data_IF_581502120896
#
_entry.id   IF_581502120896
#
_cell.length_a   1.000
_cell.length_b   1.000
_cell.length_c   1.000
_cell.angle_alpha   90.00
_cell.angle_beta   90.00
_cell.angle_gamma   90.00
#
_symmetry.space_group_name_H-M   'P 1'
#
loop_
_entity.id
_entity.type
_entity.pdbx_description
1 polymer ?
#
# COMPACT_ATOMS: atom_id res chain seq x y z
N UNK A 1 24.59 10.84 -14.52
CA UNK A 1 24.21 10.54 -13.15
C UNK A 1 25.03 10.90 -12.34
N UNK A 2 24.84 12.40 -11.71
CA UNK A 2 25.36 13.34 -10.90
C UNK A 2 24.87 13.97 -10.05
N UNK A 3 23.49 13.58 -9.41
CA UNK A 3 22.09 14.21 -8.76
C UNK A 3 21.11 13.70 -8.08
N UNK A 4 21.72 12.33 -7.40
CA UNK A 4 21.32 11.62 -6.39
C UNK A 4 21.27 11.84 -5.21
N UNK A 5 20.95 11.94 -4.12
CA UNK A 5 20.91 12.30 -2.69
C UNK A 5 20.11 11.51 -2.07
N UNK A 6 20.60 10.25 -1.56
CA UNK A 6 19.62 9.44 -0.30
C UNK A 6 19.87 10.33 0.99
N UNK A 7 18.56 10.63 1.26
CA UNK A 7 18.42 10.74 2.65
C UNK A 7 18.14 9.80 3.66
N UNK A 8 18.80 9.63 4.37
CA UNK A 8 18.41 8.41 5.31
C UNK A 8 18.23 9.30 6.50
N UNK A 9 17.06 9.56 7.49
CA UNK A 9 16.79 9.44 8.60
C UNK A 9 17.05 9.07 9.45
N UNK A 10 18.10 9.57 10.12
CA UNK A 10 18.93 8.44 11.20
C UNK A 10 18.84 9.28 12.17
N UNK A 11 19.03 8.83 13.77
CA UNK A 11 19.44 9.62 15.18
C UNK A 11 20.73 10.25 15.10
N UNK A 12 21.81 9.40 14.05
CA UNK A 12 22.95 9.95 14.41
C UNK A 12 23.45 11.55 12.83
N UNK A 13 24.12 12.11 13.84
CA UNK A 13 24.19 12.95 12.65
C UNK A 13 25.60 12.69 11.62
N UNK A 14 25.14 12.21 10.39
CA UNK A 14 25.85 12.56 9.58
C UNK A 14 26.24 13.75 9.01
N UNK A 15 27.63 13.35 9.04
CA UNK A 15 28.52 14.73 7.40
C UNK A 15 27.73 14.44 6.01
N UNK A 16 26.69 15.66 5.94
CA UNK A 16 25.96 15.38 4.72
C UNK A 16 27.03 16.32 4.14
N UNK A 17 26.73 15.89 2.40
CA UNK A 17 27.40 16.54 1.57
C UNK A 17 26.53 18.57 1.34
N UNK A 18 26.70 19.25 0.58
CA UNK A 18 26.58 20.68 0.48
C UNK A 18 24.81 20.49 0.71
N UNK A 19 24.29 21.17 0.97
CA UNK A 19 22.88 21.02 0.94
C UNK A 19 22.03 20.75 -0.74
N UNK A 20 20.71 20.16 -0.76
CA UNK A 20 20.21 19.39 -1.83
C UNK A 20 20.12 20.76 -2.73
N UNK A 21 20.55 20.70 -4.22
CA UNK A 21 20.21 21.76 -4.87
C UNK A 21 18.72 21.61 -5.51
N UNK A 22 18.01 22.68 -5.87
CA UNK A 22 16.36 22.38 -5.81
C UNK A 22 16.03 21.89 -7.40
N UNK A 23 17.05 21.06 -8.00
CA UNK A 23 16.61 20.47 -8.93
C UNK A 23 17.06 18.97 -8.76
N UNK A 24 17.98 18.84 -7.56
CA UNK A 24 17.95 17.24 -7.15
C UNK A 24 16.63 16.44 -6.47
N UNK A 25 16.37 15.45 -6.20
CA UNK A 25 15.65 14.94 -5.94
C UNK A 25 16.13 13.87 -5.03
N UNK A 26 14.39 13.61 -4.04
CA UNK A 26 14.63 13.15 -3.00
C UNK A 26 14.12 11.41 -3.08
N UNK A 27 14.47 10.30 -2.01
CA UNK A 27 13.70 9.55 -2.35
C UNK A 27 13.11 9.35 -0.68
N UNK A 28 12.31 9.17 -0.66
CA UNK A 28 11.46 9.01 0.94
C UNK A 28 11.29 7.33 0.87
N UNK A 29 11.73 6.73 2.02
CA UNK A 29 11.76 5.09 2.06
C UNK A 29 11.44 4.90 3.66
N UNK A 30 10.45 4.11 4.40
CA UNK A 30 10.87 3.45 5.59
C UNK A 30 12.07 2.76 6.06
N UNK A 31 12.49 2.32 7.00
CA UNK A 31 13.60 2.00 7.67
C UNK A 31 13.64 -0.20 7.08
N UNK A 32 12.50 -0.07 6.97
CA UNK A 32 12.43 -1.94 6.56
C UNK A 32 12.08 -2.00 5.09
N UNK A 33 12.33 -1.28 4.58
CA UNK A 33 11.94 -1.28 2.87
C UNK A 33 13.69 -1.29 2.13
N UNK A 34 13.09 -2.94 1.36
CA UNK A 34 14.26 -3.40 0.33
C UNK A 34 14.29 -2.78 -0.70
N UNK A 35 14.71 -1.86 -1.29
CA UNK A 35 15.57 -1.42 -2.70
C UNK A 35 15.35 -2.66 -3.80
N UNK A 36 14.73 -2.72 -4.78
CA UNK A 36 14.55 -3.69 -6.01
C UNK A 36 15.81 -3.38 -7.19
N UNK A 37 16.35 -3.84 -7.68
CA UNK A 37 17.28 -2.94 -8.91
C UNK A 37 15.91 -2.48 -10.15
N UNK A 38 14.84 -2.95 -10.15
CA UNK A 38 13.51 -2.40 -10.61
C UNK A 38 12.85 -1.12 -10.45
N UNK A 39 13.31 -0.87 -8.63
CA UNK A 39 12.81 0.31 -8.45
C UNK A 39 13.72 1.43 -8.85
N UNK A 40 15.15 1.25 -7.94
CA UNK A 40 16.33 2.05 -8.87
C UNK A 40 15.78 2.06 -9.84
N UNK A 41 15.56 1.50 -11.37
CA UNK A 41 15.53 1.76 -12.48
C UNK A 41 14.55 3.20 -13.13
N UNK A 42 13.29 2.62 -11.91
CA UNK A 42 11.82 3.32 -12.42
C UNK A 42 11.87 4.52 -11.32
N UNK A 43 13.02 5.35 -10.33
CA UNK A 43 13.16 6.38 -10.16
C UNK A 43 13.91 7.27 -10.97
N UNK A 44 15.19 6.07 -11.69
CA UNK A 44 16.08 7.15 -12.64
C UNK A 44 14.81 7.52 -13.78
N UNK A 45 14.17 6.78 -14.43
CA UNK A 45 13.62 6.80 -15.90
C UNK A 45 12.09 8.04 -15.14
N UNK A 46 11.70 7.67 -14.41
CA UNK A 46 11.03 9.42 -13.41
C UNK A 46 11.68 10.33 -13.27
N UNK A 47 12.79 10.47 -12.40
CA UNK A 47 13.89 11.73 -12.49
C UNK A 47 14.51 12.03 -14.02
N UNK A 48 14.84 10.83 -15.11
CA UNK A 48 15.02 11.78 -16.09
C UNK A 48 13.86 11.99 -17.16
N UNK A 49 12.29 11.84 -16.68
CA UNK A 49 11.46 12.42 -18.12
C UNK A 49 11.48 13.56 -17.50
N UNK A 50 11.09 13.83 -15.36
CA UNK A 50 11.24 15.18 -15.24
C UNK A 50 9.77 16.10 -15.57
N UNK A 51 8.75 15.45 -15.87
CA UNK A 51 7.60 16.19 -16.19
C UNK A 51 6.47 16.38 -15.36
N UNK A 52 6.71 15.63 -14.16
CA UNK A 52 5.93 15.35 -13.16
C UNK A 52 6.84 15.97 -11.74
N UNK A 53 6.67 16.19 -10.45
CA UNK A 53 7.57 16.60 -9.43
C UNK A 53 7.53 16.01 -8.32
N UNK A 54 6.91 15.03 -8.47
CA UNK A 54 6.46 13.67 -7.04
C UNK A 54 5.98 12.03 -7.98
N UNK A 55 6.31 11.06 -7.48
CA UNK A 55 6.17 10.12 -7.85
C UNK A 55 5.76 9.26 -6.64
N UNK A 56 4.97 8.13 -7.37
CA UNK A 56 4.69 7.16 -6.07
C UNK A 56 4.84 5.91 -6.89
N UNK A 57 5.70 4.94 -6.37
CA UNK A 57 6.11 3.37 -6.64
C UNK A 57 4.80 2.69 -5.93
N UNK A 58 5.28 0.98 -6.02
CA UNK A 58 4.20 -0.28 -5.57
C UNK A 58 5.44 -0.34 -4.67
N UNK A 59 4.82 -0.88 -3.45
CA UNK A 59 5.33 -1.83 -2.37
C UNK A 59 4.64 -3.09 -2.37
N UNK A 60 5.61 -4.20 -2.33
CA UNK A 60 5.29 -5.65 -1.60
C UNK A 60 5.77 -6.31 -0.49
N UNK A 61 4.49 -7.10 -0.06
CA UNK A 61 4.91 -7.49 0.81
C UNK A 61 5.31 -9.16 1.46
N UNK A 62 5.31 -9.87 0.06
CA UNK A 62 5.52 -11.40 0.18
C UNK A 62 6.81 -11.71 -0.28
N UNK A 63 7.96 -10.75 -0.52
CA UNK A 63 9.40 -11.02 -1.15
C UNK A 63 10.13 -12.17 -0.11
N UNK A 64 10.12 -12.08 1.26
CA UNK A 64 10.75 -12.70 2.23
C UNK A 64 9.86 -14.17 2.55
N UNK A 65 10.58 -14.79 3.64
CA UNK A 65 9.85 -15.24 4.93
C UNK A 65 8.52 -15.29 4.87
N UNK A 66 7.63 -15.11 5.31
CA UNK A 66 6.24 -15.45 5.32
C UNK A 66 5.82 -15.44 7.20
N UNK A 67 5.85 -14.82 8.00
CA UNK A 67 5.76 -14.55 9.42
C UNK A 67 4.22 -15.28 9.68
N UNK A 68 2.95 -14.54 8.97
CA UNK A 68 2.08 -14.73 9.06
C UNK A 68 1.15 -14.07 7.76
N UNK A 69 0.43 -15.13 7.70
CA UNK A 69 -0.13 -15.43 6.19
C UNK A 69 -1.32 -14.64 5.96
N UNK A 70 -2.41 -13.94 7.52
CA UNK A 70 -3.28 -13.57 7.62
C UNK A 70 -3.05 -12.11 7.52
N UNK A 71 -1.72 -11.50 8.25
CA UNK A 71 -1.76 -10.27 7.56
C UNK A 71 -1.19 -9.86 6.61
N UNK A 72 0.18 -10.84 5.76
CA UNK A 72 0.40 -10.27 4.65
C UNK A 72 -1.00 -10.97 3.47
N UNK A 73 -1.80 -11.94 3.87
CA UNK A 73 -2.85 -11.80 3.15
C UNK A 73 -2.88 -10.66 2.88
N UNK A 74 -4.05 -10.51 4.35
CA UNK A 74 -4.28 -8.50 4.12
C UNK A 74 -3.65 -7.30 3.72
N UNK A 75 -1.78 -7.38 3.41
CA UNK A 75 -1.84 -6.28 3.26
C UNK A 75 -1.28 -6.61 1.39
N UNK A 76 -1.72 -7.98 0.71
CA UNK A 76 -1.84 -7.88 -0.59
C UNK A 76 -2.88 -7.33 -1.43
N UNK A 77 -4.00 -6.63 -0.69
CA UNK A 77 -5.24 -5.94 -1.13
C UNK A 77 -4.33 -4.56 -1.15
N UNK A 78 -3.51 -3.98 -0.40
CA UNK A 78 -3.02 -2.71 -0.64
C UNK A 78 -2.20 -2.99 -2.22
N UNK A 79 -1.26 -3.67 -2.38
CA UNK A 79 -0.34 -4.28 -4.05
C UNK A 79 -1.20 -4.02 -4.72
N UNK A 80 -2.61 -4.62 -4.80
CA UNK A 80 -3.70 -4.39 -5.46
C UNK A 80 -4.25 -3.32 -5.44
N UNK A 81 -4.80 -2.57 -4.75
CA UNK A 81 -5.38 -1.29 -4.67
C UNK A 81 -4.29 -0.29 -5.15
N UNK A 82 -2.92 -0.09 -5.11
CA UNK A 82 -2.08 0.16 -5.77
C UNK A 82 -1.72 0.24 -7.38
N UNK A 83 -1.69 -0.85 -7.91
CA UNK A 83 -1.28 -1.44 -9.16
C UNK A 83 -2.86 -0.97 -10.00
N UNK A 84 -3.98 -1.07 -9.05
CA UNK A 84 -5.17 -0.65 -9.46
C UNK A 84 -5.69 0.95 -9.88
N UNK A 85 -6.03 1.34 -8.26
CA UNK A 85 -6.47 2.83 -8.27
C UNK A 85 -5.27 3.98 -8.09
N UNK A 86 -4.43 3.69 -7.79
CA UNK A 86 -2.66 4.34 -7.97
C UNK A 86 -2.77 4.74 -8.93
N UNK A 87 -2.33 3.89 -9.76
CA UNK A 87 -1.80 3.32 -10.81
C UNK A 87 -2.62 4.64 -11.87
N UNK A 88 -4.01 4.10 -11.64
CA UNK A 88 -4.78 5.06 -13.10
C UNK A 88 -5.14 5.95 -12.31
N UNK A 89 -4.78 6.30 -11.28
CA UNK A 89 -4.80 7.84 -10.81
C UNK A 89 -4.03 8.93 -11.53
N UNK A 90 -2.44 8.44 -11.26
CA UNK A 90 -1.19 8.92 -11.55
C UNK A 90 -1.38 9.05 -12.95
N UNK A 91 -1.43 7.85 -13.88
CA UNK A 91 -0.70 7.61 -15.10
C UNK A 91 -2.04 8.28 -15.94
N UNK A 92 -2.96 8.21 -15.22
CA UNK A 92 -3.85 9.36 -16.47
C UNK A 92 -4.38 11.03 -16.15
N UNK A 93 -4.80 10.83 -14.11
CA UNK A 93 -5.20 12.21 -13.88
C UNK A 93 -3.72 13.00 -13.30
N UNK A 94 -2.67 12.63 -13.29
CA UNK A 94 -1.44 13.41 -12.79
C UNK A 94 -1.94 14.03 -11.42
N UNK A 95 -2.87 13.37 -10.63
CA UNK A 95 -3.29 14.11 -9.17
C UNK A 95 -3.58 13.25 -8.18
N UNK A 96 -3.67 13.26 -6.87
CA UNK A 96 -3.49 12.36 -6.16
C UNK A 96 -5.07 11.71 -5.12
N UNK A 97 -5.85 12.21 -5.87
CA UNK A 97 -7.59 11.85 -5.75
C UNK A 97 -7.76 10.48 -5.34
N UNK A 98 -7.17 9.94 -4.52
CA UNK A 98 -7.75 8.41 -3.70
C UNK A 98 -6.65 8.33 -2.66
N UNK A 99 -5.88 9.42 -2.72
CA UNK A 99 -4.41 9.16 -1.56
C UNK A 99 -3.07 9.11 -1.72
N UNK A 100 -2.34 9.58 -1.00
CA UNK A 100 -0.86 8.87 -1.59
C UNK A 100 -0.59 8.70 -0.15
N UNK A 101 0.29 7.72 -0.37
CA UNK A 101 1.26 7.07 0.66
C UNK A 101 2.26 7.58 0.81
N UNK A 102 3.29 7.50 1.86
CA UNK A 102 4.53 7.80 2.22
C UNK A 102 5.82 7.33 2.11
N UNK A 103 5.40 6.12 1.88
CA UNK A 103 6.53 5.00 1.58
C UNK A 103 6.93 5.08 0.37
N UNK A 104 8.14 4.52 -0.83
CA UNK A 104 8.03 4.61 -2.01
C UNK A 104 8.08 6.26 -2.36
N UNK A 105 8.00 6.98 -2.42
CA UNK A 105 7.87 8.47 -2.90
C UNK A 105 9.07 9.11 -3.48
N UNK A 106 9.34 9.69 -4.51
CA UNK A 106 10.03 10.44 -5.30
C UNK A 106 9.42 11.81 -4.92
N UNK A 107 10.47 13.01 -4.86
CA UNK A 107 9.64 14.21 -4.86
C UNK A 107 11.10 15.12 -5.12
N UNK A 108 10.61 16.08 -6.56
CA UNK A 108 12.04 17.53 -6.42
C UNK A 108 12.00 18.16 -5.40
N UNK A 109 13.17 18.58 -4.99
CA UNK A 109 13.67 19.42 -4.00
C UNK A 109 12.97 20.68 -3.81
N UNK A 110 13.17 21.31 -4.43
CA UNK A 110 12.04 22.74 -4.72
C UNK A 110 10.88 22.51 -4.72
N UNK A 111 10.14 21.41 -5.05
CA UNK A 111 8.06 21.42 -5.10
C UNK A 111 8.32 21.15 -3.80
N UNK A 112 8.78 20.14 -3.47
CA UNK A 112 8.82 19.48 -2.16
C UNK A 112 9.33 20.74 -0.53
N UNK A 113 10.43 21.79 -0.86
CA UNK A 113 10.57 22.91 0.07
C UNK A 113 8.95 23.89 0.15
N UNK A 114 8.78 23.71 -1.35
CA UNK A 114 7.83 24.79 -1.47
C UNK A 114 6.23 24.04 -0.52
N UNK A 115 5.99 22.94 -0.75
CA UNK A 115 4.58 22.23 -0.19
C UNK A 115 5.20 21.99 1.69
N UNK A 116 6.60 22.15 1.90
CA UNK A 116 6.99 21.44 3.06
C UNK A 116 5.88 20.84 3.84
N UNK A 117 6.22 19.57 4.50
CA UNK A 117 6.32 19.00 5.64
C UNK A 117 5.44 19.45 6.94
N UNK A 118 5.88 20.04 7.52
CA UNK A 118 5.78 21.21 8.53
C UNK A 118 4.22 21.96 8.46
N UNK A 119 3.36 21.52 8.43
CA UNK A 119 1.93 21.92 8.16
C UNK A 119 0.85 22.09 10.19
N UNK A 120 1.94 21.96 10.82
CA UNK A 120 1.74 22.05 12.07
C UNK A 120 0.89 20.92 12.90
N UNK A 121 0.32 20.74 13.79
CA UNK A 121 -0.39 19.97 14.72
C UNK A 121 -1.47 19.34 14.21
N UNK A 122 -2.51 19.65 13.09
CA UNK A 122 -3.34 18.66 12.36
C UNK A 122 -2.72 18.03 11.20
N UNK A 123 -1.71 18.15 10.64
CA UNK A 123 -0.83 17.78 9.40
C UNK A 123 0.03 16.79 9.87
N UNK A 124 0.36 16.71 11.49
CA UNK A 124 1.64 15.64 11.99
C UNK A 124 0.94 14.19 12.20
N UNK A 125 -0.38 13.99 11.95
CA UNK A 125 -0.83 12.43 12.12
C UNK A 125 -0.85 11.79 10.81
N UNK A 126 -1.53 12.65 9.97
CA UNK A 126 -1.60 12.56 8.36
C UNK A 126 -1.13 13.54 7.65
N UNK A 127 0.42 13.27 7.76
CA UNK A 127 1.38 14.51 7.02
C UNK A 127 1.59 13.89 5.49
N UNK A 128 1.38 12.33 4.56
CA UNK A 128 1.62 12.71 3.50
C UNK A 128 0.29 12.97 2.84
N UNK A 129 -0.81 12.40 3.28
CA UNK A 129 -1.97 12.73 3.21
C UNK A 129 -2.10 14.35 3.25
N UNK A 130 -1.83 15.06 3.95
CA UNK A 130 -2.18 16.18 4.03
C UNK A 130 -0.90 17.41 3.35
N UNK A 131 -0.19 16.91 2.96
CA UNK A 131 1.10 16.82 2.05
C UNK A 131 0.55 17.00 0.56
N UNK A 132 0.27 15.98 0.27
CA UNK A 132 -0.56 15.35 -1.35
C UNK A 132 -1.24 16.22 -1.60
N UNK A 133 -2.12 17.07 -0.76
CA UNK A 133 -3.73 18.05 -0.92
C UNK A 133 -2.93 19.35 -1.03
N UNK A 134 -2.03 20.04 -0.58
CA UNK A 134 -1.13 21.15 -0.31
C UNK A 134 -0.86 21.07 -1.58
N UNK A 135 -0.02 19.84 -2.03
CA UNK A 135 0.96 19.76 -3.27
C UNK A 135 -0.15 20.28 -4.69
N UNK A 136 -1.41 19.53 -4.61
CA UNK A 136 -2.57 19.52 -5.69
C UNK A 136 -2.99 20.77 -5.94
N UNK A 137 -3.41 21.60 -4.56
CA UNK A 137 -3.68 22.87 -4.81
C UNK A 137 -2.25 23.90 -5.02
N UNK A 138 -1.14 23.49 -4.80
CA UNK A 138 -0.31 24.42 -5.42
C UNK A 138 0.08 24.03 -6.97
N UNK A 139 -0.69 23.28 -7.73
CA UNK A 139 -1.16 22.89 -8.74
C UNK A 139 0.75 21.97 -9.59
N UNK A 140 0.61 21.18 -8.77
CA UNK A 140 2.27 20.22 -8.69
C UNK A 140 1.09 18.82 -9.36
N UNK A 141 2.32 18.27 -10.00
CA UNK A 141 1.83 17.01 -10.73
C UNK A 141 1.99 15.57 -9.97
N UNK A 142 1.43 14.70 -10.51
CA UNK A 142 1.95 13.46 -9.64
C UNK A 142 2.10 12.51 -11.23
N UNK A 143 3.35 11.65 -10.71
CA UNK A 143 3.16 10.16 -11.81
C UNK A 143 3.56 9.02 -10.67
N UNK A 144 3.14 7.54 -11.46
CA UNK A 144 3.39 6.37 -11.35
C UNK A 144 4.76 6.09 -11.34
N UNK A 145 5.59 5.48 -10.32
CA UNK A 145 6.97 5.29 -10.92
C UNK A 145 6.74 3.90 -11.10
N UNK A 146 7.24 3.19 -12.06
CA UNK A 146 7.38 1.33 -12.54
C UNK A 146 8.51 1.08 -11.78
N UNK A 147 8.22 -0.17 -11.05
CA UNK A 147 8.96 -1.07 -10.28
C UNK A 147 8.61 -0.86 -9.10
N UNK A 148 9.03 -2.40 -7.83
CA UNK A 148 8.53 -2.14 -6.92
C UNK A 148 9.61 -2.53 -5.73
N UNK A 149 9.02 -1.36 -4.71
CA UNK A 149 10.20 -2.08 -3.61
C UNK A 149 9.45 -3.24 -2.76
N UNK A 150 10.19 -3.70 -1.31
CA UNK A 150 9.54 -4.87 -0.89
C UNK A 150 9.89 -4.62 0.71
N UNK A 151 8.44 -4.89 1.18
CA UNK A 151 8.41 -4.22 2.71
C UNK A 151 8.27 -5.78 3.31
N UNK A 152 8.35 -5.62 4.85
CA UNK A 152 7.39 -6.86 5.60
C UNK A 152 6.12 -6.29 6.22
N UNK A 153 5.00 -7.49 5.93
CA UNK A 153 4.17 -7.04 7.10
C UNK A 153 4.12 -7.48 8.10
N UNK A 154 3.23 -6.53 8.97
CA UNK A 154 3.50 -6.95 10.48
C UNK A 154 2.74 -8.52 10.85
N UNK A 155 3.72 -8.65 11.88
CA UNK A 155 4.05 -9.87 12.09
C UNK A 155 2.88 -10.60 13.31
N UNK A 156 2.41 -9.85 13.94
CA UNK A 156 0.99 -10.14 14.91
C UNK A 156 -0.16 -9.17 14.27
N UNK A 157 -1.26 -9.86 14.53
CA UNK A 157 -2.97 -8.96 14.02
C UNK A 157 -3.03 -8.09 14.86
N UNK A 158 -2.58 -7.94 16.15
CA UNK A 158 -2.33 -6.56 17.07
C UNK A 158 -1.47 -5.62 16.30
N UNK A 159 -0.41 -5.62 16.21
CA UNK A 159 -0.01 -4.66 15.58
C UNK A 159 -0.40 -4.48 14.30
N UNK A 160 -0.59 -4.81 13.36
CA UNK A 160 -1.70 -4.28 12.34
C UNK A 160 -3.15 -3.91 12.54
N UNK A 161 -3.35 -4.04 13.82
CA UNK A 161 -4.72 -3.06 14.27
C UNK A 161 -4.56 -2.16 14.30
N UNK A 162 -3.16 -1.61 14.95
CA UNK A 162 -2.46 -0.34 15.74
C UNK A 162 -2.46 0.15 14.08
N UNK A 163 -1.81 -0.42 13.36
CA UNK A 163 -1.34 0.61 12.42
C UNK A 163 -2.51 0.65 10.99
N UNK A 164 -3.87 -0.09 11.21
CA UNK A 164 -4.59 0.53 10.58
C UNK A 164 -5.90 1.53 11.60
N UNK A 165 -5.52 1.56 12.60
CA UNK A 165 -6.10 2.56 13.95
C UNK A 165 -5.26 3.82 12.96
N UNK A 166 -3.68 4.06 13.14
CA UNK A 166 -3.14 5.09 13.22
C UNK A 166 -3.77 5.98 11.41
N UNK A 167 -3.66 5.01 10.35
CA UNK A 167 -3.66 5.39 9.56
C UNK A 167 -5.41 5.54 9.06
N UNK A 168 -6.69 5.41 9.61
CA UNK A 168 -8.07 5.82 9.93
C UNK A 168 -8.03 6.96 10.62
N UNK A 169 -7.05 7.29 12.00
CA UNK A 169 -6.98 8.30 12.67
C UNK A 169 -6.86 9.27 11.89
N UNK A 170 -5.83 9.40 11.11
CA UNK A 170 -5.09 10.19 9.91
C UNK A 170 -6.16 10.56 9.15
N UNK A 171 -6.70 9.65 8.38
CA UNK A 171 -7.83 10.22 7.13
C UNK A 171 -8.82 10.77 8.00
N UNK A 172 -9.26 10.51 9.31
CA UNK A 172 -10.55 11.17 9.51
C UNK A 172 -9.84 12.75 9.68
N UNK A 173 -8.31 13.03 10.73
CA UNK A 173 -8.54 14.23 10.81
C UNK A 173 -8.64 15.07 9.22
N UNK A 174 -7.75 14.41 8.79
CA UNK A 174 -7.59 15.08 7.33
C UNK A 174 -8.70 15.49 6.38
N UNK A 175 -10.61 14.24 6.51
CA UNK A 175 -11.42 14.77 6.07
C UNK A 175 -12.25 16.39 6.92
N UNK A 176 -11.70 16.30 8.20
CA UNK A 176 -12.23 17.33 8.90
C UNK A 176 -11.64 18.58 8.67
N UNK A 177 -10.56 18.73 8.61
CA UNK A 177 -9.74 19.44 8.81
C UNK A 177 -10.05 20.91 7.44
N UNK A 178 -10.84 22.01 8.22
CA UNK A 178 -11.25 22.90 7.35
C UNK A 178 -10.22 23.49 6.16
N UNK A 179 -9.09 23.42 6.00
CA UNK A 179 -7.84 23.67 5.24
C UNK A 179 -7.62 23.20 3.90
N UNK A 180 -8.62 22.10 3.65
CA UNK A 180 -8.39 21.65 2.40
C UNK A 180 -9.98 21.30 1.79
N UNK A 181 -9.76 21.71 0.46
CA UNK A 181 -11.36 21.91 -0.54
C UNK A 181 -12.56 20.59 -0.22
N UNK A 182 -13.62 20.95 -0.33
CA UNK A 182 -14.46 20.07 -0.02
C UNK A 182 -14.65 19.03 -1.09
N UNK A 183 -14.29 19.66 -2.36
CA UNK A 183 -14.25 18.74 -3.64
C UNK A 183 -13.19 17.36 -3.61
N UNK A 184 -12.05 17.96 -3.23
CA UNK A 184 -10.63 16.88 -3.39
C UNK A 184 -11.09 15.86 -2.01
N UNK A 185 -12.41 16.09 -0.76
CA UNK A 185 -12.22 15.26 0.32
C UNK A 185 -13.20 14.28 -0.54
N UNK A 186 -14.01 14.50 -1.57
CA UNK A 186 -15.58 13.59 -1.84
C UNK A 186 -14.43 12.29 -2.65
N UNK A 187 -13.42 12.34 -3.18
CA UNK A 187 -12.89 11.33 -3.39
C UNK A 187 -12.07 10.29 -2.68
N UNK A 188 -11.60 10.98 -1.46
CA UNK A 188 -11.08 10.48 -0.44
C UNK A 188 -12.52 9.78 0.10
N UNK A 189 -13.79 9.99 0.38
CA UNK A 189 -14.68 10.03 0.73
C UNK A 189 -14.95 8.14 0.34
N UNK A 190 -14.94 7.44 -0.67
CA UNK A 190 -15.38 6.41 -1.11
C UNK A 190 -14.20 5.08 -0.30
N UNK A 191 -13.72 5.62 0.13
CA UNK A 191 -12.25 4.67 0.95
C UNK A 191 -12.88 4.07 2.39
N UNK A 192 -13.96 4.81 2.83
CA UNK A 192 -14.34 4.55 4.57
C UNK A 192 -15.99 4.89 4.49
N UNK A 193 -16.58 4.19 5.26
CA UNK A 193 -17.97 4.74 5.76
C UNK A 193 -17.42 5.83 6.53
N UNK A 194 -17.85 7.22 5.99
CA UNK A 194 -18.03 8.18 6.62
C UNK A 194 -19.54 8.41 7.16
N UNK A 195 -19.40 8.93 8.56
CA UNK A 195 -20.85 8.72 9.38
C UNK A 195 -21.17 10.20 9.12
N UNK A 196 -22.59 9.81 7.86
CA UNK A 196 -23.87 10.60 8.05
C UNK A 196 -24.69 9.74 7.96
N UNK A 197 -24.78 8.25 7.48
CA UNK A 197 -25.97 7.86 7.89
C UNK A 197 -25.77 6.21 8.49
N UNK A 198 -25.17 6.00 9.80
CA UNK A 198 -24.99 5.09 10.47
C UNK A 198 -25.81 3.38 10.01
N UNK A 199 -27.50 3.81 9.96
CA UNK A 199 -28.23 2.85 9.21
C UNK A 199 -27.75 2.78 7.85
N UNK A 200 -27.24 3.10 7.04
CA UNK A 200 -27.17 2.96 5.30
C UNK A 200 -25.63 2.15 5.69
N UNK A 201 -24.77 2.50 6.64
CA UNK A 201 -23.66 1.95 6.49
C UNK A 201 -23.51 0.40 7.08
N UNK A 202 -24.71 0.38 8.24
CA UNK A 202 -24.89 -1.25 8.66
C UNK A 202 -25.57 -1.94 8.04
N UNK A 203 -26.44 -1.36 7.00
CA UNK A 203 -27.21 -2.24 5.49
C UNK A 203 -26.07 -2.92 4.58
N UNK A 204 -25.61 -1.82 4.21
CA UNK A 204 -24.76 -2.48 3.16
C UNK A 204 -23.74 -3.50 3.88
N UNK A 205 -23.19 -2.87 5.29
CA UNK A 205 -21.95 -3.86 5.68
C UNK A 205 -22.62 -5.29 6.17
N UNK A 206 -23.89 -5.46 6.00
CA UNK A 206 -25.06 -6.34 6.32
C UNK A 206 -25.04 -7.14 5.16
N UNK A 207 -25.28 -6.34 4.41
CA UNK A 207 -25.46 -7.56 3.06
C UNK A 207 -24.93 -8.25 2.85
N UNK A 208 -23.68 -7.62 2.66
CA UNK A 208 -21.72 -7.87 2.51
C UNK A 208 -21.51 -8.85 3.10
N UNK A 209 -21.81 -8.62 4.46
CA UNK A 209 -21.49 -10.14 5.29
C UNK A 209 -22.57 -11.45 5.22
N UNK A 210 -24.07 -10.75 4.80
CA UNK A 210 -24.68 -12.15 4.75
C UNK A 210 -24.13 -13.01 3.13
N UNK A 211 -23.76 -12.44 2.26
CA UNK A 211 -23.17 -12.56 0.93
C UNK A 211 -21.66 -13.98 1.28
N UNK A 212 -21.31 -13.35 1.61
CA UNK A 212 -19.93 -13.55 2.15
C UNK A 212 -19.71 -14.98 2.88
N UNK A 213 -21.01 -15.03 3.97
CA UNK A 213 -21.48 -16.47 4.49
C UNK A 213 -21.82 -17.04 3.61
N UNK A 214 -22.80 -16.64 3.09
CA UNK A 214 -23.51 -17.81 1.97
C UNK A 214 -22.38 -18.11 0.77
N UNK A 215 -21.22 -17.49 0.20
CA UNK A 215 -20.23 -18.24 -0.18
C UNK A 215 -19.49 -18.75 0.17
N UNK A 216 -19.05 -18.68 1.59
CA UNK A 216 -18.09 -19.60 2.76
C UNK A 216 -18.96 -20.77 2.87
N UNK A 217 -20.08 -20.43 3.48
CA UNK A 217 -21.14 -21.67 3.58
C UNK A 217 -21.44 -22.38 2.35
N UNK A 218 -21.49 -22.47 0.79
CA UNK A 218 -21.74 -22.38 -0.22
C UNK A 218 -20.24 -23.17 -0.56
N UNK A 219 -18.54 -22.52 -0.01
CA UNK A 219 -17.59 -23.48 -0.66
C UNK A 219 -17.15 -24.40 0.68
N UNK A 220 -17.88 -24.58 1.98
CA UNK A 220 -17.42 -25.39 2.60
C UNK A 220 -18.50 -26.80 2.26
N UNK A 221 -19.66 -26.57 2.14
CA UNK A 221 -20.34 -27.53 1.77
C UNK A 221 -20.51 -28.68 0.02
N UNK A 222 -19.43 -27.87 -1.07
CA UNK A 222 -18.82 -27.91 -1.81
C UNK A 222 -17.97 -29.46 -2.17
N UNK A 223 -16.88 -28.59 -0.64
CA UNK A 223 -16.12 -29.75 -0.35
C UNK A 223 -16.72 -30.70 0.49
N UNK A 224 -17.43 -30.84 1.45
CA UNK A 224 -18.12 -31.85 2.07
C UNK A 224 -18.77 -32.77 1.04
N UNK A 225 -19.66 -32.41 0.06
CA UNK A 225 -19.79 -33.89 -1.12
C UNK A 225 -18.85 -34.60 -1.68
N UNK A 226 -17.82 -33.86 -1.49
CA UNK A 226 -16.57 -34.80 -2.54
C UNK A 226 -15.75 -35.61 -1.69
N UNK A 227 -15.89 -36.07 -0.45
CA UNK A 227 -14.58 -36.61 0.21
C UNK A 227 -15.73 -37.98 0.96
N UNK A 228 -16.73 -37.45 0.89
CA UNK A 228 -17.68 -38.67 2.02
C UNK A 228 -17.79 -39.86 0.49
N UNK A 229 -17.00 -40.33 0.09
CA UNK A 229 -17.00 -41.46 -1.12
C UNK A 229 -15.93 -41.86 -1.43
N UNK A 230 -14.85 -41.35 -0.66
CA UNK A 230 -13.62 -42.44 -1.24
C UNK A 230 -13.39 -43.55 -0.50
N UNK A 231 -13.48 -44.32 -0.94
CA UNK A 231 -13.63 -45.69 -0.25
C UNK A 231 -11.54 -45.80 0.48
N UNK A 232 -11.79 -46.09 1.41
CA UNK A 232 -10.40 -46.48 2.37
C UNK A 232 -9.95 -47.88 1.86
N UNK A 233 -9.25 -47.80 0.48
CA UNK A 233 -8.61 -49.56 -0.43
C UNK A 233 -7.78 -50.24 1.19
N UNK A 234 -8.42 -50.48 2.07
CA UNK A 234 -7.08 -51.08 2.99
C UNK A 234 -6.18 -52.12 2.20
N UNK A 235 -5.12 -51.70 2.16
CA UNK A 235 -4.03 -52.08 1.72
C UNK A 235 -3.69 -53.47 2.67
N UNK A 236 -3.99 -54.01 2.27
CA UNK A 236 -3.95 -55.86 3.28
C UNK A 236 -2.61 -56.06 2.26
N UNK A 237 -1.37 -56.05 2.45
CA UNK A 237 -0.29 -56.70 2.17
C UNK A 237 -0.51 -58.18 2.42
N UNK A 238 -0.91 -58.71 1.03
CA UNK A 238 -0.42 -60.03 0.55
C UNK A 238 0.96 -59.99 0.00
N UNK A 239 1.86 -60.63 0.56
CA UNK A 239 3.17 -60.94 -0.44
C UNK A 239 3.16 -62.25 -1.16
N UNK A 240 3.42 -62.13 -2.76
CA UNK A 240 3.48 -63.06 -3.47
C UNK A 240 4.86 -64.25 -2.97
N UNK A 241 5.23 -64.75 -2.59
CA UNK A 241 5.88 -65.80 -2.74
C UNK A 241 5.77 -66.62 -3.63
N UNK A 242 6.72 -66.15 -4.32
CA UNK A 242 7.80 -67.80 -5.24
C UNK A 242 7.36 -68.31 -6.20
N UNK A 243 8.17 -69.47 -6.68
CA UNK A 243 7.88 -70.49 -8.21
C UNK A 243 7.62 -69.87 -9.23
N UNK A 244 8.90 -69.97 -9.98
CA UNK A 244 9.83 -70.80 -10.21
C UNK A 244 9.61 -71.43 -11.78
N UNK A 245 10.47 -71.26 -12.78
CA UNK A 245 10.37 -72.39 -13.49
C UNK A 245 9.85 -72.77 -14.65
N UNK A 246 9.98 -73.21 -15.82
CA UNK A 246 10.80 -73.30 -16.64
C UNK A 246 10.07 -73.03 -18.26
#
# INVERSE_FOLDING_TARGET
MENFIFEVVTDKAIHLPPQPRDNDWIVHLDEETLLTTNAICGILNFCEDGQHQFGQGVITYASGEIVNWLTTLSDSFRVADDMGKLRLQFKLFHKPLFGWKGSFVVTQVAAERNVSYDHGMEGSIAEDCFFSMIAMKHGYTFDFIEGEMHEKSPFTMWDFLQQRKRWLQGILLTVHSPRIALTHKVFLCPLFPLPRCLPFDFALSFVGAINLYMYIFGVVKSFSHKYSSVPIHTFTGTVPGGWCST
#
